data_IF_768439069083
#
_entry.id   IF_768439069083
#
_cell.length_a   1.000
_cell.length_b   1.000
_cell.length_c   1.000
_cell.angle_alpha   90.00
_cell.angle_beta   90.00
_cell.angle_gamma   90.00
#
_symmetry.space_group_name_H-M   'P 1'
#
loop_
_entity.id
_entity.type
_entity.pdbx_description
1 polymer ?
#
# COMPACT_ATOMS: atom_id res chain seq x y z
N UNK A 1 7.80 30.38 -18.15
CA UNK A 1 6.72 30.09 -19.43
C UNK A 1 7.58 29.58 -20.61
N UNK A 2 9.25 30.31 -20.88
CA UNK A 2 9.57 29.60 -21.93
C UNK A 2 10.37 28.19 -21.87
N UNK A 3 9.90 27.81 -20.92
CA UNK A 3 10.01 26.01 -20.62
C UNK A 3 9.24 25.18 -22.11
N UNK A 4 8.10 26.01 -22.05
CA UNK A 4 6.86 25.24 -22.93
C UNK A 4 7.26 25.43 -24.45
N UNK A 5 7.76 26.66 -24.86
CA UNK A 5 8.38 26.87 -26.01
C UNK A 5 9.38 25.96 -26.75
N UNK A 6 9.59 24.88 -25.58
CA UNK A 6 10.81 23.96 -26.43
C UNK A 6 9.41 22.67 -26.21
N UNK A 7 8.58 22.39 -26.93
CA UNK A 7 7.46 21.34 -26.45
C UNK A 7 7.57 20.49 -25.75
N UNK A 8 7.97 20.82 -24.67
CA UNK A 8 7.81 19.95 -23.48
C UNK A 8 6.54 19.75 -22.62
N UNK A 9 5.85 18.61 -22.37
CA UNK A 9 5.58 18.81 -21.52
C UNK A 9 5.20 18.32 -19.70
N UNK A 10 4.78 18.82 -18.70
CA UNK A 10 4.43 18.76 -17.64
C UNK A 10 3.51 17.57 -17.22
N UNK A 11 3.33 16.48 -16.17
CA UNK A 11 2.94 15.69 -15.99
C UNK A 11 3.04 15.69 -14.37
N UNK A 12 1.73 16.30 -13.54
CA UNK A 12 1.68 15.96 -12.23
C UNK A 12 1.22 14.76 -11.86
N UNK A 13 1.55 13.72 -11.25
CA UNK A 13 1.30 12.37 -11.15
C UNK A 13 0.53 12.35 -9.90
N UNK A 14 -0.36 11.88 -9.60
CA UNK A 14 -1.34 12.04 -8.28
C UNK A 14 -1.41 10.47 -8.07
N UNK A 15 -1.31 9.64 -7.54
CA UNK A 15 -1.72 8.33 -8.08
C UNK A 15 -3.25 7.79 -6.71
N UNK A 16 -3.22 8.52 -5.88
CA UNK A 16 -4.28 8.65 -5.01
C UNK A 16 -5.68 8.82 -5.37
N UNK A 17 -5.95 10.64 -6.18
CA UNK A 17 -6.68 10.63 -7.21
C UNK A 17 -6.81 9.64 -7.84
N UNK A 18 -6.35 8.71 -8.21
CA UNK A 18 -6.76 7.57 -8.98
C UNK A 18 -7.20 6.61 -8.79
N UNK A 19 -7.14 6.71 -7.07
CA UNK A 19 -7.78 5.27 -6.66
C UNK A 19 -9.17 5.49 -6.58
N UNK A 20 -9.35 7.06 -6.00
CA UNK A 20 -11.05 7.54 -5.17
C UNK A 20 -11.84 7.40 -6.48
N UNK A 21 -11.47 7.91 -7.44
CA UNK A 21 -12.72 7.73 -8.63
C UNK A 21 -13.17 6.37 -9.05
N UNK A 22 -14.70 5.73 -8.27
CA UNK A 22 -15.05 4.80 -9.07
C UNK A 22 -15.45 4.07 -10.20
N UNK A 23 -15.90 5.19 -11.06
CA UNK A 23 -16.58 5.00 -11.78
C UNK A 23 -15.44 5.28 -13.31
N UNK A 24 -14.87 6.67 -13.75
CA UNK A 24 -13.83 6.89 -14.73
C UNK A 24 -12.98 6.09 -14.93
N UNK A 25 -11.95 5.52 -14.17
CA UNK A 25 -10.98 4.98 -14.28
C UNK A 25 -10.61 3.53 -14.32
N UNK A 26 -11.79 2.75 -14.49
CA UNK A 26 -11.45 1.66 -14.86
C UNK A 26 -10.72 0.83 -15.39
N UNK A 27 -10.50 1.54 -16.68
CA UNK A 27 -9.54 1.04 -18.22
C UNK A 27 -8.18 0.94 -17.59
N UNK A 28 -7.66 2.36 -17.35
CA UNK A 28 -6.37 2.49 -16.87
C UNK A 28 -5.91 1.48 -15.55
N UNK A 29 -6.84 1.61 -14.15
CA UNK A 29 -6.46 1.02 -13.62
C UNK A 29 -5.85 -0.75 -13.98
N UNK A 30 -6.65 -1.38 -15.07
CA UNK A 30 -6.35 -2.53 -15.50
C UNK A 30 -5.17 -2.91 -16.27
N UNK A 31 -5.00 -2.16 -16.83
CA UNK A 31 -3.58 -1.47 -17.48
C UNK A 31 -2.05 -1.31 -16.64
N UNK A 32 -2.75 -0.76 -15.44
CA UNK A 32 -1.32 -0.25 -14.74
C UNK A 32 -0.76 -1.55 -13.75
N UNK A 33 -2.24 -2.52 -14.00
CA UNK A 33 -2.12 -4.04 -12.63
C UNK A 33 -1.54 -4.69 -14.14
N UNK A 34 -1.69 -4.80 -15.40
CA UNK A 34 -0.99 -5.79 -16.11
C UNK A 34 0.38 -5.87 -16.30
N UNK A 35 0.86 -3.83 -16.25
CA UNK A 35 2.24 -3.67 -16.54
C UNK A 35 2.68 -4.02 -15.31
N UNK A 36 2.47 -3.85 -14.06
CA UNK A 36 2.88 -4.65 -13.05
C UNK A 36 3.35 -6.44 -12.84
N UNK A 37 2.32 -6.95 -13.35
CA UNK A 37 1.73 -8.31 -13.39
C UNK A 37 3.26 -8.62 -14.47
N UNK A 38 3.47 -8.26 -15.55
CA UNK A 38 4.44 -8.68 -16.67
C UNK A 38 5.71 -7.82 -16.35
N UNK A 39 5.73 -6.80 -15.49
CA UNK A 39 7.47 -6.61 -15.13
C UNK A 39 7.34 -7.71 -13.91
N UNK A 40 6.49 -8.02 -13.29
CA UNK A 40 6.89 -9.21 -12.41
C UNK A 40 7.47 -10.45 -12.84
N UNK A 41 6.69 -10.82 -14.14
CA UNK A 41 6.94 -11.96 -14.78
C UNK A 41 7.97 -12.13 -15.53
N UNK A 42 8.81 -10.53 -16.11
CA UNK A 42 9.97 -10.73 -17.20
C UNK A 42 11.13 -9.85 -15.84
N UNK A 43 10.97 -10.00 -14.58
CA UNK A 43 11.54 -9.89 -13.06
C UNK A 43 12.46 -7.94 -12.95
N UNK A 44 11.23 -7.45 -13.86
CA UNK A 44 11.46 -5.78 -13.60
C UNK A 44 11.24 -5.30 -12.69
N UNK A 45 10.32 -6.25 -12.23
CA UNK A 45 9.92 -5.86 -10.33
C UNK A 45 10.12 -6.74 -10.01
N UNK A 46 10.93 -6.30 -9.02
CA UNK A 46 11.34 -6.95 -7.73
C UNK A 46 10.94 -6.61 -6.28
N UNK A 47 11.54 -7.38 -5.29
CA UNK A 47 10.74 -7.33 -3.77
C UNK A 47 12.11 -5.96 -3.27
N UNK A 48 11.61 -4.98 -2.72
CA UNK A 48 12.87 -3.90 -1.49
C UNK A 48 13.03 -4.81 -0.68
N UNK A 49 13.90 -4.34 -0.27
CA UNK A 49 14.71 -4.59 1.07
C UNK A 49 13.66 -4.02 1.96
N UNK A 50 13.47 -5.08 3.06
CA UNK A 50 12.34 -4.99 4.26
C UNK A 50 13.07 -4.66 5.59
N UNK A 51 12.83 -3.60 6.41
CA UNK A 51 12.92 -3.60 7.58
C UNK A 51 11.48 -3.68 8.35
N UNK A 52 11.67 -4.75 9.23
CA UNK A 52 10.53 -5.11 9.70
C UNK A 52 10.19 -4.83 11.23
N UNK A 53 9.48 -4.60 11.70
CA UNK A 53 8.49 -4.31 12.96
C UNK A 53 7.22 -5.36 13.28
N UNK A 54 7.57 -5.09 14.31
CA UNK A 54 5.90 -5.98 14.97
C UNK A 54 4.65 -4.84 15.04
N UNK A 55 3.53 -5.42 14.94
CA UNK A 55 2.68 -4.75 14.82
C UNK A 55 2.47 -3.52 16.73
N UNK A 56 2.83 -4.32 17.77
CA UNK A 56 3.53 -3.30 19.00
C UNK A 56 4.46 -1.69 18.96
N UNK A 57 5.26 -2.30 18.36
CA UNK A 57 6.53 -1.61 17.52
C UNK A 57 6.30 -0.04 16.25
N UNK A 58 4.52 -0.21 16.05
CA UNK A 58 4.19 0.64 14.77
C UNK A 58 4.63 2.14 15.28
N UNK A 59 4.52 2.54 16.71
CA UNK A 59 5.17 3.96 16.87
C UNK A 59 6.43 3.99 16.48
N UNK A 60 7.76 3.27 16.57
CA UNK A 60 9.30 2.56 16.58
C UNK A 60 9.39 2.89 14.95
N UNK A 61 8.12 1.93 14.52
CA UNK A 61 8.19 2.20 13.01
C UNK A 61 7.95 3.42 12.20
N UNK A 62 7.14 4.04 12.83
CA UNK A 62 6.83 5.25 11.98
C UNK A 62 8.04 6.61 12.61
N UNK A 63 8.89 6.31 13.63
CA UNK A 63 9.70 7.08 14.31
C UNK A 63 10.86 6.72 13.06
N UNK A 64 11.34 5.94 12.89
CA UNK A 64 12.59 5.03 11.88
C UNK A 64 12.31 5.74 10.49
N UNK A 65 11.19 5.60 9.74
CA UNK A 65 10.67 5.97 8.78
C UNK A 65 10.75 7.38 8.24
N UNK A 66 10.43 8.11 9.58
CA UNK A 66 10.68 9.48 9.88
C UNK A 66 12.26 9.98 9.93
N UNK A 67 12.80 9.43 10.43
CA UNK A 67 14.82 9.61 10.40
C UNK A 67 15.37 9.55 8.96
N UNK A 68 14.45 9.07 7.92
CA UNK A 68 14.73 9.13 6.38
C UNK A 68 16.33 7.83 6.75
N UNK A 69 16.69 7.14 7.59
CA UNK A 69 17.82 6.46 7.32
C UNK A 69 17.45 4.65 6.54
N UNK A 70 16.26 4.85 6.76
CA UNK A 70 15.36 3.39 6.07
C UNK A 70 16.22 3.10 4.39
N UNK A 71 16.44 2.17 4.08
CA UNK A 71 16.48 1.11 2.88
C UNK A 71 15.88 0.73 2.34
N UNK A 72 15.38 1.31 1.45
CA UNK A 72 13.82 0.19 1.13
C UNK A 72 12.66 0.40 1.99
N UNK A 73 11.92 -0.42 2.18
CA UNK A 73 10.32 -0.49 2.58
C UNK A 73 9.89 -1.04 4.62
N UNK A 74 10.04 0.02 4.86
CA UNK A 74 9.89 -0.22 6.37
C UNK A 74 8.39 -1.17 6.71
N UNK A 75 8.26 -2.55 7.03
CA UNK A 75 6.62 -3.27 7.21
C UNK A 75 6.66 -3.45 8.33
N UNK A 76 5.30 -3.16 8.57
CA UNK A 76 5.15 -3.52 10.41
C UNK A 76 3.95 -5.19 10.34
N UNK A 77 4.48 -6.04 10.96
CA UNK A 77 4.27 -7.36 10.75
C UNK A 77 2.95 -7.42 11.96
N UNK A 78 2.15 -8.11 10.92
CA UNK A 78 0.76 -8.33 11.83
C UNK A 78 0.64 -9.19 12.43
N UNK A 79 1.36 -10.46 11.42
CA UNK A 79 1.02 -12.03 12.12
C UNK A 79 1.95 -12.70 11.33
N UNK A 80 1.97 -13.46 11.63
CA UNK A 80 3.23 -15.00 10.75
C UNK A 80 2.72 -14.54 9.23
N UNK A 81 3.12 -15.25 8.14
CA UNK A 81 2.93 -15.98 7.35
C UNK A 81 3.10 -17.47 8.08
N UNK A 82 1.81 -17.83 7.27
CA UNK A 82 1.93 -19.40 7.74
C UNK A 82 2.64 -20.44 6.67
N UNK A 83 3.17 -21.21 7.41
CA UNK A 83 4.09 -21.96 6.84
C UNK A 83 3.58 -22.82 5.30
N UNK A 84 2.52 -22.74 5.04
CA UNK A 84 1.76 -23.19 3.61
C UNK A 84 0.81 -22.17 3.30
N UNK A 85 1.49 -22.02 1.96
CA UNK A 85 0.91 -20.86 0.99
C UNK A 85 -0.78 -20.86 0.67
N UNK A 86 -1.18 -22.44 1.07
CA UNK A 86 -2.89 -22.42 0.77
C UNK A 86 -3.03 -23.12 2.60
N UNK A 87 -3.13 -22.21 3.27
CA UNK A 87 -3.18 -22.75 5.05
C UNK A 87 -4.88 -21.54 5.16
N UNK A 88 -5.45 -22.47 6.09
CA UNK A 88 -6.55 -21.42 6.56
C UNK A 88 -5.63 -20.39 7.57
N UNK A 89 -5.99 -19.00 7.59
CA UNK A 89 -5.24 -18.30 8.60
C UNK A 89 -5.98 -18.69 9.83
N UNK A 90 -4.87 -18.25 11.18
CA UNK A 90 -5.26 -18.82 12.01
C UNK A 90 -5.62 -17.12 13.27
N UNK A 91 -6.63 -17.38 13.52
CA UNK A 91 -7.41 -16.49 14.19
C UNK A 91 -6.28 -15.31 15.53
N UNK A 92 -6.09 -14.17 15.23
CA UNK A 92 -4.96 -13.18 15.80
C UNK A 92 -6.19 -12.72 16.98
N UNK A 93 -5.60 -12.11 18.35
CA UNK A 93 -6.13 -10.97 18.85
C UNK A 93 -5.35 -10.39 19.36
N UNK A 94 -6.04 -8.99 19.55
CA UNK A 94 -5.31 -7.66 19.22
C UNK A 94 -5.85 -6.87 20.29
N UNK A 95 -5.33 -6.38 21.56
CA UNK A 95 -5.57 -5.35 22.59
C UNK A 95 -6.32 -4.06 21.17
N UNK A 96 -7.14 -3.20 21.69
CA UNK A 96 -7.58 -2.46 20.85
C UNK A 96 -8.26 -1.40 21.57
N UNK A 97 -8.41 -0.21 21.53
CA UNK A 97 -9.31 0.57 22.01
C UNK A 97 -10.83 0.55 21.61
N UNK A 98 -11.31 0.88 22.48
CA UNK A 98 -13.11 0.57 22.35
C UNK A 98 -13.68 1.18 21.50
N UNK A 99 -14.55 1.62 20.46
CA UNK A 99 -14.69 2.18 19.82
C UNK A 99 -16.65 1.95 19.19
N UNK A 100 -17.69 2.48 19.81
CA UNK A 100 -18.80 2.39 19.07
C UNK A 100 -19.28 2.31 17.75
N UNK A 101 -19.77 1.46 16.79
CA UNK A 101 -20.28 1.98 16.01
C UNK A 101 -21.57 1.45 15.66
N UNK A 102 -22.61 1.83 14.90
CA UNK A 102 -24.00 1.94 14.95
C UNK A 102 -24.09 1.05 13.70
N UNK A 103 -25.56 -0.02 13.58
CA UNK A 103 -25.20 -0.76 12.53
C UNK A 103 -25.71 -0.08 11.35
N UNK A 104 -25.78 0.22 10.18
CA UNK A 104 -25.99 0.93 9.18
C UNK A 104 -27.07 0.59 8.36
N UNK A 105 -27.89 -0.72 8.89
CA UNK A 105 -28.74 -1.30 8.30
C UNK A 105 -30.42 -1.28 9.15
N UNK A 106 -29.80 -0.71 10.79
CA UNK A 106 -31.43 -0.16 12.00
C UNK A 106 -31.33 1.68 12.31
N UNK A 107 -32.26 1.41 12.52
CA UNK A 107 -32.84 2.74 13.33
C UNK A 107 -32.27 2.31 14.87
N UNK A 108 -32.32 3.33 16.08
CA UNK A 108 -31.79 3.14 17.09
C UNK A 108 -32.88 4.47 17.87
#
# INVERSE_FOLDING_TARGET
MELFSKSISFHGILLDAFFENKSSHSIVKKELVQLIYDGIANGAVRPLSSILFGYKEAEQAFRYMASGKHIGKVIIKIRNEEPEIKAAPTPVRMLATLRTAFNPEKSY
#
